data_IF_593545505258
#
_entry.id   IF_593545505258
#
_cell.length_a   1.000
_cell.length_b   1.000
_cell.length_c   1.000
_cell.angle_alpha   90.00
_cell.angle_beta   90.00
_cell.angle_gamma   90.00
#
_symmetry.space_group_name_H-M   'P 1'
#
loop_
_entity.id
_entity.type
_entity.pdbx_description
1 polymer ?
#
# COMPACT_ATOMS: atom_id res chain seq x y z
N UNK A 1 17.84 34.03 6.96
CA UNK A 1 16.85 34.81 5.23
C UNK A 1 17.09 33.01 4.52
N UNK A 2 17.61 32.92 3.44
CA UNK A 2 18.33 31.47 2.34
C UNK A 2 18.17 30.12 3.74
N UNK A 3 18.86 30.56 5.20
CA UNK A 3 19.29 29.24 6.33
C UNK A 3 18.07 28.90 6.60
N UNK A 4 17.29 30.01 7.15
CA UNK A 4 15.77 29.46 7.71
C UNK A 4 15.01 29.22 7.23
N UNK A 5 15.10 29.92 6.31
CA UNK A 5 13.89 28.57 4.85
C UNK A 5 14.63 27.43 4.56
N UNK A 6 15.58 26.99 4.73
CA UNK A 6 16.08 25.62 4.44
C UNK A 6 15.64 25.20 6.22
N UNK A 7 15.70 25.24 6.74
CA UNK A 7 15.62 25.07 8.22
C UNK A 7 14.15 24.38 8.60
N UNK A 8 13.05 25.48 7.95
CA UNK A 8 11.67 25.29 7.65
C UNK A 8 11.30 24.11 6.94
N UNK A 9 11.50 24.49 6.14
CA UNK A 9 11.59 23.36 4.97
C UNK A 9 11.80 21.61 5.49
N UNK A 10 12.78 21.39 6.18
CA UNK A 10 13.35 20.41 6.43
C UNK A 10 12.65 19.92 7.92
N UNK A 11 12.27 20.83 8.84
CA UNK A 11 11.08 20.59 9.13
C UNK A 11 9.63 20.27 9.49
N UNK A 12 9.35 21.05 8.19
CA UNK A 12 8.54 20.61 7.80
C UNK A 12 8.10 18.77 6.93
N UNK A 13 9.12 18.90 6.12
CA UNK A 13 9.12 17.31 5.34
C UNK A 13 8.97 16.03 6.92
N UNK A 14 10.13 16.62 7.86
CA UNK A 14 10.14 15.71 8.80
C UNK A 14 8.58 15.64 9.46
N UNK A 15 7.97 16.19 9.60
CA UNK A 15 6.66 16.64 10.35
C UNK A 15 5.80 15.82 9.36
N UNK A 16 5.90 16.06 8.10
CA UNK A 16 4.93 15.10 7.44
C UNK A 16 4.90 13.57 7.26
N UNK A 17 6.10 13.35 7.06
CA UNK A 17 7.14 12.20 7.21
C UNK A 17 6.37 11.38 8.74
N UNK A 18 6.80 12.07 9.85
CA UNK A 18 6.01 11.14 11.30
C UNK A 18 4.83 11.01 11.29
N UNK A 19 4.15 12.26 10.46
CA UNK A 19 2.56 12.32 10.41
C UNK A 19 1.89 10.82 9.82
N UNK A 20 2.66 10.30 8.46
CA UNK A 20 2.71 9.26 7.98
C UNK A 20 2.96 8.38 8.49
N UNK A 21 4.19 7.87 8.93
CA UNK A 21 4.37 7.07 9.79
C UNK A 21 3.54 6.96 11.09
N UNK A 22 2.89 7.71 11.67
CA UNK A 22 2.15 7.63 12.89
C UNK A 22 0.88 6.80 12.55
N UNK A 23 0.54 7.77 11.29
CA UNK A 23 -0.93 7.14 10.96
C UNK A 23 -1.06 5.50 9.74
N UNK A 24 0.08 5.24 9.37
CA UNK A 24 0.02 4.07 9.42
C UNK A 24 0.15 2.81 10.25
N UNK A 25 0.96 2.97 11.52
CA UNK A 25 1.39 2.45 12.25
C UNK A 25 -0.50 2.48 13.52
N UNK A 26 -1.32 3.87 13.67
CA UNK A 26 -2.70 3.85 14.06
C UNK A 26 -3.21 2.47 13.30
N UNK A 27 -3.28 2.86 11.98
CA UNK A 27 -3.88 1.71 11.09
C UNK A 27 -4.26 0.58 11.42
N UNK A 28 -2.69 -0.34 11.31
CA UNK A 28 -2.53 -1.64 11.40
C UNK A 28 -2.57 -1.93 13.01
N UNK A 29 -2.71 -1.03 13.80
CA UNK A 29 -2.80 -0.90 15.53
C UNK A 29 -4.31 -0.90 15.82
N UNK A 30 -5.07 -0.42 14.99
CA UNK A 30 -6.80 -0.28 15.20
C UNK A 30 -7.92 -1.48 15.13
N UNK A 31 -6.86 -2.79 14.53
CA UNK A 31 -7.34 -3.69 14.81
C UNK A 31 -8.40 -3.77 13.29
N UNK A 32 -8.76 -2.51 12.69
CA UNK A 32 -9.72 -2.87 11.26
C UNK A 32 -8.77 -3.67 10.40
N UNK A 33 -7.76 -4.47 10.01
CA UNK A 33 -6.93 -5.21 9.08
C UNK A 33 -7.35 -6.28 10.12
N UNK A 34 -7.88 -6.84 11.16
CA UNK A 34 -8.18 -8.38 11.60
C UNK A 34 -9.40 -8.89 10.34
N UNK A 35 -8.65 -10.58 10.19
CA UNK A 35 -9.42 -11.13 9.12
C UNK A 35 -10.68 -11.11 9.45
N UNK A 36 -11.47 -10.77 10.54
CA UNK A 36 -13.21 -11.03 10.97
C UNK A 36 -13.67 -10.02 10.00
N UNK A 37 -12.79 -8.84 9.53
CA UNK A 37 -13.49 -7.72 9.41
C UNK A 37 -13.23 -7.07 8.02
N UNK A 38 -12.61 -7.89 7.02
CA UNK A 38 -12.01 -7.62 5.41
C UNK A 38 -13.47 -7.15 4.44
N UNK A 39 -14.69 -7.56 4.86
CA UNK A 39 -15.43 -7.41 4.16
C UNK A 39 -16.26 -6.18 4.66
N UNK A 40 -16.12 -5.04 5.21
CA UNK A 40 -16.55 -3.81 5.48
C UNK A 40 -16.21 -2.54 4.69
N UNK A 41 -16.66 -1.59 5.20
CA UNK A 41 -16.86 -0.29 4.77
C UNK A 41 -15.82 0.51 5.34
N UNK A 42 -15.32 -0.01 6.54
CA UNK A 42 -14.02 0.74 7.69
C UNK A 42 -12.76 -0.13 7.25
N UNK A 43 -13.14 -1.18 6.17
CA UNK A 43 -11.49 -1.73 5.97
C UNK A 43 -11.22 -1.35 4.50
N UNK A 44 -12.12 -0.89 3.46
CA UNK A 44 -12.12 -0.19 2.61
C UNK A 44 -11.08 1.34 2.83
N UNK A 45 -11.92 1.82 3.41
CA UNK A 45 -11.58 3.04 3.96
C UNK A 45 -10.20 3.15 4.95
N UNK A 46 -9.70 1.98 5.15
CA UNK A 46 -8.96 1.68 6.20
C UNK A 46 -7.44 1.43 5.23
N UNK A 47 -7.61 0.59 4.31
CA UNK A 47 -6.65 0.35 3.13
C UNK A 47 -6.41 1.27 2.55
N UNK A 48 -7.45 2.19 1.90
CA UNK A 48 -7.57 3.64 1.41
C UNK A 48 -6.61 4.76 1.90
N UNK A 49 -7.03 4.90 3.14
CA UNK A 49 -5.60 5.57 3.70
C UNK A 49 -4.85 5.40 4.02
N UNK A 50 -4.20 3.93 4.08
CA UNK A 50 -3.21 3.30 4.39
C UNK A 50 -2.41 3.67 2.94
N UNK A 51 -2.90 3.15 1.61
CA UNK A 51 -2.08 3.62 0.54
C UNK A 51 -1.86 4.73 0.02
N UNK A 52 -2.88 6.01 0.64
CA UNK A 52 -2.17 7.47 0.37
C UNK A 52 -1.01 7.24 1.52
N UNK A 53 -0.81 7.19 2.62
CA UNK A 53 0.23 7.48 3.57
C UNK A 53 1.16 6.25 3.05
N UNK A 54 1.54 5.35 3.18
CA UNK A 54 2.91 4.51 2.70
C UNK A 54 2.78 4.94 1.34
N UNK A 55 2.14 5.17 0.43
CA UNK A 55 2.72 5.87 -1.31
C UNK A 55 3.69 7.24 -1.01
N UNK A 56 2.78 7.71 0.15
CA UNK A 56 3.86 9.00 0.13
C UNK A 56 5.21 8.66 0.98
N UNK A 57 5.34 7.72 1.84
CA UNK A 57 6.46 7.63 2.71
C UNK A 57 7.28 6.87 1.60
N UNK A 58 6.79 5.58 0.61
CA UNK A 58 7.84 5.49 -0.32
C UNK A 58 8.63 6.01 -1.64
N UNK A 59 7.25 7.03 -1.83
CA UNK A 59 7.96 8.01 -2.85
C UNK A 59 9.25 9.23 -1.91
N UNK A 60 9.03 9.45 -0.64
CA UNK A 60 10.28 9.98 0.11
C UNK A 60 11.20 9.33 -0.05
N UNK A 61 11.34 8.17 0.65
CA UNK A 61 12.20 7.19 0.49
C UNK A 61 12.94 7.08 -1.00
N UNK A 62 12.37 7.07 -1.84
CA UNK A 62 12.81 7.30 -3.45
C UNK A 62 13.46 8.21 -3.49
N UNK A 63 12.81 9.42 -3.50
CA UNK A 63 13.96 10.59 -3.38
C UNK A 63 14.84 10.96 -2.69
N UNK A 64 14.98 9.94 -1.44
CA UNK A 64 16.31 10.12 -0.36
C UNK A 64 17.17 9.14 -0.92
N UNK A 65 17.28 8.58 -1.98
CA UNK A 65 17.78 7.30 -2.85
C UNK A 65 17.86 5.70 -1.92
N UNK A 66 16.58 5.59 -1.09
CA UNK A 66 16.35 4.68 -0.07
C UNK A 66 15.59 3.89 -0.34
N UNK A 67 14.86 3.95 -1.75
CA UNK A 67 13.95 2.85 -2.25
C UNK A 67 13.48 1.56 -1.89
N UNK A 68 12.36 1.34 -1.41
CA UNK A 68 12.15 -0.06 -1.07
C UNK A 68 11.45 -0.68 -2.44
N UNK A 69 12.73 -1.53 -2.67
CA UNK A 69 12.24 -2.46 -4.37
C UNK A 69 12.28 -4.20 -4.15
N UNK A 70 11.42 -4.40 -3.37
CA UNK A 70 11.42 -5.78 -3.40
C UNK A 70 10.27 -6.53 -4.09
N UNK A 71 10.30 -7.35 -4.92
CA UNK A 71 9.51 -8.52 -6.15
C UNK A 71 8.89 -8.99 -5.39
N UNK A 72 9.08 -9.64 -4.51
CA UNK A 72 8.40 -11.27 -3.98
C UNK A 72 6.57 -10.77 -4.22
N UNK A 73 5.57 -12.24 -4.67
CA UNK A 73 4.19 -12.04 -4.93
C UNK A 73 4.22 -10.52 -6.10
N UNK A 74 4.57 -10.04 -6.64
CA UNK A 74 4.70 -8.99 -7.63
C UNK A 74 4.26 -9.30 -9.71
N UNK A 75 3.39 -8.97 -9.74
CA UNK A 75 3.24 -9.03 -11.03
C UNK A 75 4.13 -8.25 -11.97
N UNK A 76 5.28 -8.02 -12.92
CA UNK A 76 6.29 -7.00 -12.81
C UNK A 76 5.43 -6.57 -14.36
N UNK A 77 5.23 -5.59 -14.70
CA UNK A 77 5.08 -4.89 -16.01
C UNK A 77 6.10 -3.38 -16.23
N UNK A 78 5.37 -3.18 -17.28
CA UNK A 78 5.97 -1.90 -17.66
C UNK A 78 6.36 -0.67 -16.83
N UNK A 79 5.31 -0.49 -16.00
CA UNK A 79 5.23 0.71 -15.25
C UNK A 79 5.16 0.08 -13.55
N UNK A 80 5.46 -1.23 -13.68
CA UNK A 80 5.51 -1.89 -12.06
C UNK A 80 6.46 -2.47 -11.70
N UNK A 81 7.89 -2.02 -11.23
CA UNK A 81 8.82 -3.41 -10.91
C UNK A 81 9.33 -3.53 -9.97
N UNK A 82 8.51 -2.53 -8.79
CA UNK A 82 8.59 -3.51 -7.54
C UNK A 82 7.63 -3.02 -6.60
N UNK A 83 7.86 -3.37 -5.36
CA UNK A 83 6.49 -3.10 -3.93
C UNK A 83 6.10 -1.43 -4.21
N UNK A 84 6.90 -0.42 -4.35
CA UNK A 84 7.11 0.82 -4.24
C UNK A 84 6.38 1.27 -5.70
N UNK A 85 6.19 0.33 -6.58
CA UNK A 85 5.51 1.31 -8.19
C UNK A 85 3.68 0.71 -7.33
N UNK A 86 3.99 -0.42 -7.43
CA UNK A 86 2.63 -1.29 -7.12
C UNK A 86 2.11 -0.91 -6.09
N UNK A 87 2.21 -0.28 -5.12
CA UNK A 87 1.46 0.46 -3.93
C UNK A 87 1.46 2.07 -4.70
N UNK A 88 1.72 2.50 -5.82
CA UNK A 88 1.61 3.89 -5.92
C UNK A 88 0.79 3.20 -7.12
N UNK A 89 0.56 2.76 -7.44
CA UNK A 89 -0.80 1.98 -8.71
C UNK A 89 -1.65 1.71 -8.32
N UNK A 90 -1.68 0.80 -6.70
CA UNK A 90 -2.93 0.75 -6.35
C UNK A 90 -3.48 2.06 -5.40
N UNK A 91 -2.47 2.93 -4.92
CA UNK A 91 -3.76 4.29 -4.36
C UNK A 91 -4.00 5.12 -5.45
N UNK A 92 -3.37 5.01 -6.62
CA UNK A 92 -3.89 6.12 -7.86
C UNK A 92 -5.42 5.18 -8.02
N UNK A 93 -5.20 3.78 -8.09
CA UNK A 93 -6.69 3.57 -8.11
C UNK A 93 -7.72 3.57 -7.44
N UNK A 94 -7.67 3.11 -6.26
CA UNK A 94 -8.26 3.69 -4.54
C UNK A 94 -9.00 5.12 -4.99
N UNK A 95 -8.00 6.16 -5.25
CA UNK A 95 -8.12 7.72 -4.97
C UNK A 95 -8.74 8.13 -6.36
N UNK A 96 -8.34 7.45 -7.40
CA UNK A 96 -8.88 8.10 -8.82
C UNK A 96 -10.29 7.29 -9.58
N UNK A 97 -11.45 7.09 -9.46
CA UNK A 97 -11.92 6.06 -9.76
C UNK A 97 -12.20 6.40 -11.20
N UNK A 98 -11.84 7.01 -11.75
CA UNK A 98 -12.58 7.15 -13.15
C UNK A 98 -10.99 6.26 -13.89
N UNK A 99 -9.75 6.24 -13.28
CA UNK A 99 -8.19 6.41 -13.80
C UNK A 99 -8.06 5.25 -14.47
N UNK A 100 -9.10 4.30 -14.74
CA UNK A 100 -8.87 3.17 -15.65
C UNK A 100 -8.19 1.90 -14.61
N UNK A 101 -7.12 2.29 -13.59
CA UNK A 101 -6.15 0.88 -13.21
C UNK A 101 -7.15 -0.13 -12.72
N UNK A 102 -8.42 0.34 -12.20
CA UNK A 102 -9.85 -0.78 -11.59
C UNK A 102 -10.02 -1.67 -13.07
N UNK A 103 -9.81 -1.25 -14.54
CA UNK A 103 -10.24 -2.42 -15.08
C UNK A 103 -10.01 -3.55 -15.67
N UNK A 104 -10.19 -3.95 -15.77
CA UNK A 104 -10.05 -5.97 -16.40
C UNK A 104 -10.58 -6.00 -17.87
N UNK A 105 -10.36 -6.85 -18.73
CA UNK A 105 -10.56 -6.78 -20.11
C UNK A 105 -12.00 -7.47 -19.90
N UNK A 106 -12.61 -7.93 -18.84
CA UNK A 106 -14.36 -7.92 -18.65
C UNK A 106 -15.01 -6.81 -17.54
N UNK A 107 -14.58 -5.78 -17.59
CA UNK A 107 -15.30 -5.14 -16.86
C UNK A 107 -14.23 -3.99 -15.79
N UNK A 108 -14.43 -4.11 -14.61
CA UNK A 108 -13.95 -3.51 -13.67
C UNK A 108 -13.74 -4.32 -12.33
N UNK A 109 -12.36 -4.45 -11.70
CA UNK A 109 -12.09 -5.03 -10.36
C UNK A 109 -11.96 -4.36 -9.52
N UNK A 110 -12.82 -3.84 -9.07
CA UNK A 110 -12.72 -2.67 -7.68
C UNK A 110 -12.52 -2.98 -6.63
N UNK A 111 -11.60 -2.88 -5.86
CA UNK A 111 -11.36 -3.03 -4.42
C UNK A 111 -11.86 -4.72 -4.11
N UNK A 112 -11.81 -5.71 -4.36
CA UNK A 112 -12.06 -7.32 -4.48
C UNK A 112 -11.23 -7.57 -3.46
N UNK A 113 -11.82 -8.30 -2.32
CA UNK A 113 -10.71 -9.00 -1.21
C UNK A 113 -11.07 -10.29 -1.24
N UNK A 114 -9.74 -11.16 -0.84
CA UNK A 114 -9.86 -12.39 -0.59
C UNK A 114 -8.95 -12.88 0.75
N UNK A 115 -9.84 -13.27 1.95
CA UNK A 115 -8.42 -13.70 2.98
C UNK A 115 -8.63 -15.00 3.31
N UNK A 116 -7.42 -15.04 3.79
CA UNK A 116 -6.48 -16.57 3.93
C UNK A 116 -6.73 -17.62 2.61
N UNK A 117 -5.93 -18.90 2.48
CA UNK A 117 -5.83 -19.23 1.20
C UNK A 117 -6.98 -19.81 0.09
N UNK A 118 -6.81 -19.73 -0.72
CA UNK A 118 -8.08 -19.31 -1.93
C UNK A 118 -7.43 -18.74 -3.20
N UNK A 119 -6.71 -19.30 -3.82
CA UNK A 119 -6.02 -19.12 -4.94
C UNK A 119 -6.88 -19.19 -5.76
N UNK A 120 -7.66 -19.99 -6.26
CA UNK A 120 -8.90 -19.40 -7.41
C UNK A 120 -10.27 -18.80 -6.45
N UNK A 121 -10.07 -18.41 -5.91
CA UNK A 121 -11.36 -17.25 -5.16
C UNK A 121 -12.43 -16.47 -6.07
N UNK A 122 -11.84 -15.82 -6.99
CA UNK A 122 -12.45 -15.69 -8.14
C UNK A 122 -12.00 -16.32 -9.64
N UNK A 123 -12.57 -16.51 -10.55
CA UNK A 123 -12.47 -16.83 -12.18
C UNK A 123 -13.26 -15.66 -12.50
N UNK A 124 -12.18 -15.46 -13.17
CA UNK A 124 -12.63 -14.04 -14.49
C UNK A 124 -11.87 -14.66 -15.78
N UNK A 125 -12.70 -14.65 -16.92
CA UNK A 125 -12.44 -14.99 -18.63
C UNK A 125 -10.90 -15.99 -17.97
N UNK A 126 -11.40 -16.61 -17.55
CA UNK A 126 -10.29 -18.09 -16.93
C UNK A 126 -9.17 -17.82 -16.55
N UNK A 127 -8.92 -16.49 -15.73
CA UNK A 127 -7.58 -16.42 -14.69
C UNK A 127 -8.14 -16.35 -13.09
N UNK A 128 -7.79 -17.02 -12.46
CA UNK A 128 -7.56 -17.31 -11.57
C UNK A 128 -7.21 -16.20 -10.74
N UNK A 129 -7.84 -15.79 -9.58
CA UNK A 129 -7.45 -14.89 -8.79
C UNK A 129 -7.94 -15.01 -7.26
N UNK A 130 -6.93 -14.55 -6.58
CA UNK A 130 -7.22 -15.14 -4.77
C UNK A 130 -6.10 -14.76 -3.87
N UNK A 131 -5.97 -15.48 -2.83
CA UNK A 131 -5.02 -15.24 -2.05
C UNK A 131 -4.32 -16.76 -1.91
N UNK A 132 -2.95 -16.95 -1.86
CA UNK A 132 -1.95 -18.00 -1.80
C UNK A 132 -1.80 -18.43 -0.79
N UNK A 133 -2.32 -17.37 0.58
CA UNK A 133 -1.69 -17.56 1.92
C UNK A 133 -2.83 -17.17 2.67
N UNK A 134 -2.67 -18.23 3.70
CA UNK A 134 -3.71 -18.92 4.41
C UNK A 134 -3.67 -17.25 5.88
N UNK A 135 -2.94 -16.91 5.93
CA UNK A 135 -2.23 -15.95 6.78
C UNK A 135 -2.41 -14.36 6.40
N UNK A 136 -2.90 -14.39 5.05
CA UNK A 136 -3.02 -12.46 4.89
C UNK A 136 -4.38 -12.65 4.00
N UNK A 137 -4.22 -11.24 3.18
CA UNK A 137 -5.75 -10.71 2.92
C UNK A 137 -5.13 -9.98 1.44
N UNK A 138 -5.55 -10.50 0.59
CA UNK A 138 -5.26 -9.97 -0.95
C UNK A 138 -6.20 -9.22 -1.51
N UNK A 139 -6.26 -8.11 -1.50
CA UNK A 139 -6.72 -6.96 -1.89
C UNK A 139 -6.50 -6.78 -3.99
N UNK A 140 -7.40 -6.18 -4.35
CA UNK A 140 -7.28 -6.11 -5.64
C UNK A 140 -8.09 -5.16 -6.46
N UNK A 141 -7.06 -4.34 -7.22
CA UNK A 141 -7.72 -3.00 -7.97
C UNK A 141 -7.10 -3.38 -9.50
N UNK A 142 -8.40 -3.84 -10.10
CA UNK A 142 -8.07 -4.62 -12.09
C UNK A 142 -7.59 -5.34 -11.66
N UNK A 143 -5.96 -5.64 -12.30
CA UNK A 143 -5.14 -6.56 -12.15
C UNK A 143 -4.37 -6.34 -11.23
N UNK A 144 -3.77 -5.30 -10.47
CA UNK A 144 -2.94 -5.18 -9.29
C UNK A 144 -3.49 -5.97 -7.97
N UNK A 145 -2.59 -6.79 -7.69
CA UNK A 145 -3.22 -7.60 -6.51
C UNK A 145 -1.91 -7.43 -5.44
N UNK A 146 -2.38 -6.72 -4.01
CA UNK A 146 -1.69 -6.01 -2.31
C UNK A 146 -1.98 -7.29 -1.53
N UNK A 147 -1.27 -7.86 -1.31
CA UNK A 147 -1.03 -8.43 0.37
C UNK A 147 -1.00 -7.58 1.30
N UNK A 148 -1.48 -7.76 1.91
CA UNK A 148 -2.11 -6.69 3.11
C UNK A 148 -0.65 -7.19 4.19
N UNK A 149 -0.02 -7.96 4.64
CA UNK A 149 0.97 -8.23 5.24
C UNK A 149 2.23 -8.17 4.70
N UNK A 150 2.52 -8.73 3.69
CA UNK A 150 3.26 -9.37 2.38
C UNK A 150 3.69 -8.03 1.71
N UNK A 151 3.01 -7.05 1.65
CA UNK A 151 3.25 -5.72 1.00
C UNK A 151 3.63 -4.68 1.32
N UNK A 152 2.10 -4.29 2.36
CA UNK A 152 1.71 -3.41 2.83
C UNK A 152 2.44 -2.91 4.24
N UNK A 153 2.55 -3.67 5.18
CA UNK A 153 3.09 -4.22 6.74
C UNK A 153 4.57 -4.21 6.30
N UNK A 154 4.92 -4.84 5.50
CA UNK A 154 6.47 -5.39 5.45
C UNK A 154 7.07 -4.05 4.28
N UNK A 155 6.75 -3.17 3.44
CA UNK A 155 6.79 -1.82 3.08
C UNK A 155 6.98 -0.74 4.28
N UNK A 156 5.56 -1.02 5.22
CA UNK A 156 5.56 0.10 6.03
C UNK A 156 6.68 -0.34 7.29
N UNK A 157 6.81 -1.34 7.60
CA UNK A 157 8.49 -1.89 8.37
C UNK A 157 9.42 -1.18 8.26
N UNK A 158 9.78 -1.44 6.71
CA UNK A 158 11.53 -1.03 6.13
C UNK A 158 11.58 0.50 6.04
N UNK A 159 10.14 0.92 5.11
CA UNK A 159 10.14 2.24 5.38
C UNK A 159 10.30 3.21 6.81
N UNK A 160 9.70 2.35 7.93
CA UNK A 160 9.43 3.32 9.09
C UNK A 160 10.79 2.89 9.73
N UNK A 161 11.59 2.56 9.54
CA UNK A 161 13.27 1.84 10.12
C UNK A 161 14.13 2.94 8.92
N UNK A 162 13.57 3.62 7.99
CA UNK A 162 14.70 4.57 7.09
C UNK A 162 14.48 5.95 8.47
N UNK A 163 13.26 5.96 8.36
CA UNK A 163 12.80 7.24 9.05
C UNK A 163 12.42 7.27 10.65
N UNK A 164 13.27 6.38 11.20
CA UNK A 164 13.58 5.79 12.75
C UNK A 164 14.07 7.54 12.79
N UNK A 165 13.56 8.39 13.74
CA UNK A 165 14.45 9.20 14.92
C UNK A 165 14.96 7.70 16.01
N UNK A 166 16.36 8.22 16.72
CA UNK A 166 17.14 7.80 17.65
C UNK A 166 16.19 7.76 18.46
N UNK A 167 14.98 6.80 18.70
CA UNK A 167 14.34 6.25 20.10
C UNK A 167 13.22 7.09 20.21
N UNK A 168 12.17 5.79 20.44
CA UNK A 168 10.73 5.95 20.70
C UNK A 168 9.43 5.63 19.57
N UNK A 169 8.86 4.49 19.81
CA UNK A 169 7.68 4.24 19.42
C UNK A 169 6.44 4.58 20.51
#
# INVERSE_FOLDING_TARGET
>A
MAEDTKNFAAWMRASDIQSSVSRCADLFNSGVFNSNSSAGILFESAVTLLLIHLNDLLQKAKTDGKRISFVDDIEITETISDVTDLVRACRYAACHVPSGEHKIESGKFTFCVASGYGPTGFVINGKEMGSDYADDIAVYYGKHRLYLKRHLLRSFELVAQIYRTEGHW
#
